data_IF_983678593962
#
_entry.id   IF_983678593962
#
_cell.length_a   1.000
_cell.length_b   1.000
_cell.length_c   1.000
_cell.angle_alpha   90.00
_cell.angle_beta   90.00
_cell.angle_gamma   90.00
#
_symmetry.space_group_name_H-M   'P 1'
#
loop_
_entity.id
_entity.type
_entity.pdbx_description
1 polymer ?
#
# COMPACT_ATOMS: atom_id res chain seq x y z
N UNK A 1 -1.33 -64.76 -15.44
CA UNK A 1 -2.71 -65.33 -14.27
C UNK A 1 -3.03 -64.75 -13.16
N UNK A 2 -4.56 -64.63 -13.03
CA UNK A 2 -5.37 -63.59 -12.32
C UNK A 2 -5.21 -64.58 -11.29
N UNK A 3 -5.39 -63.78 -9.88
CA UNK A 3 -5.92 -64.33 -8.87
C UNK A 3 -5.90 -64.28 -7.34
N UNK A 4 -6.14 -63.40 -6.20
CA UNK A 4 -7.13 -62.93 -5.91
C UNK A 4 -7.47 -62.28 -4.55
N UNK A 5 -8.29 -61.39 -4.09
CA UNK A 5 -8.69 -61.49 -2.57
C UNK A 5 -8.50 -61.93 -1.18
N UNK A 6 -8.42 -61.04 -0.11
CA UNK A 6 -9.59 -60.19 0.29
C UNK A 6 -9.90 -61.35 1.43
N UNK A 7 -9.97 -60.58 2.61
CA UNK A 7 -10.90 -60.81 3.67
C UNK A 7 -10.57 -61.69 4.64
N UNK A 8 -10.37 -62.00 5.70
CA UNK A 8 -11.65 -61.35 6.88
C UNK A 8 -11.47 -61.54 8.65
N UNK A 9 -11.49 -60.65 9.25
CA UNK A 9 -12.17 -60.56 10.18
C UNK A 9 -12.01 -61.03 11.89
N UNK A 10 -11.42 -60.38 12.82
CA UNK A 10 -12.32 -59.83 13.91
C UNK A 10 -12.07 -60.94 15.46
N UNK A 11 -11.80 -60.18 16.09
CA UNK A 11 -12.08 -60.18 18.24
C UNK A 11 -11.00 -60.27 19.09
N UNK A 12 -11.07 -58.82 19.44
CA UNK A 12 -11.84 -58.41 20.23
C UNK A 12 -11.55 -58.80 22.16
N UNK A 13 -11.21 -58.64 22.89
CA UNK A 13 -11.64 -57.64 24.25
C UNK A 13 -10.70 -57.06 25.34
N UNK A 14 -10.44 -56.34 25.65
CA UNK A 14 -10.27 -55.94 27.15
C UNK A 14 -9.51 -55.93 28.11
N UNK A 15 -8.62 -54.85 28.46
CA UNK A 15 -8.54 -54.52 30.29
C UNK A 15 -8.49 -53.00 30.57
N UNK A 16 -9.12 -52.55 30.94
CA UNK A 16 -9.11 -51.15 31.53
C UNK A 16 -8.45 -50.91 32.72
N UNK A 17 -7.70 -50.07 33.02
CA UNK A 17 -7.16 -49.60 34.02
C UNK A 17 -7.17 -48.26 34.00
N UNK A 18 -7.56 -47.80 34.76
CA UNK A 18 -8.33 -46.00 35.21
C UNK A 18 -6.95 -45.57 36.47
N UNK A 19 -6.81 -44.93 35.82
CA UNK A 19 -6.11 -44.24 36.76
C UNK A 19 -6.96 -42.47 36.18
N UNK A 20 -7.94 -42.34 37.71
CA UNK A 20 -8.52 -40.84 37.70
C UNK A 20 -7.67 -39.89 38.50
N UNK A 21 -6.78 -38.99 38.73
CA UNK A 21 -6.22 -38.24 39.28
C UNK A 21 -7.46 -37.05 39.30
N UNK A 22 -8.51 -36.72 39.87
CA UNK A 22 -9.43 -36.01 40.62
C UNK A 22 -8.46 -34.82 40.94
N UNK A 23 -8.75 -33.58 40.77
CA UNK A 23 -8.90 -32.24 41.07
C UNK A 23 -8.44 -30.86 40.35
N UNK A 24 -9.49 -30.79 39.49
CA UNK A 24 -10.85 -29.64 39.41
C UNK A 24 -10.32 -28.27 39.88
N UNK A 25 -10.62 -26.98 39.71
CA UNK A 25 -11.56 -27.32 38.01
C UNK A 25 -11.43 -25.81 37.87
N UNK A 26 -11.79 -25.10 35.89
CA UNK A 26 -13.17 -24.93 35.85
C UNK A 26 -12.80 -24.88 34.08
N UNK A 27 -14.08 -25.03 33.55
CA UNK A 27 -14.98 -25.25 32.16
C UNK A 27 -13.96 -24.34 31.24
N UNK A 28 -14.30 -24.52 29.81
CA UNK A 28 -14.47 -23.75 28.64
C UNK A 28 -14.24 -23.83 27.61
N UNK A 29 -14.42 -24.96 26.97
CA UNK A 29 -15.41 -24.95 25.80
C UNK A 29 -14.19 -24.76 24.18
N UNK A 30 -13.95 -26.05 23.57
CA UNK A 30 -14.36 -25.86 22.30
C UNK A 30 -13.40 -24.86 21.21
N UNK A 31 -12.39 -25.44 20.57
CA UNK A 31 -11.65 -24.94 19.60
C UNK A 31 -10.25 -25.74 18.80
N UNK A 32 -11.21 -25.99 17.79
CA UNK A 32 -9.68 -26.82 16.97
C UNK A 32 -8.91 -25.89 16.58
N UNK A 33 -7.43 -26.11 17.28
CA UNK A 33 -6.27 -25.54 16.85
C UNK A 33 -5.76 -26.35 15.50
N UNK A 34 -6.49 -25.96 14.44
CA UNK A 34 -5.40 -25.88 13.01
C UNK A 34 -4.71 -24.64 13.21
N UNK A 35 -3.38 -25.29 14.10
CA UNK A 35 -2.11 -24.36 14.11
C UNK A 35 -1.73 -24.17 12.80
N UNK A 36 -2.29 -23.11 11.76
CA UNK A 36 -1.44 -22.42 10.79
C UNK A 36 -0.50 -21.77 11.51
N UNK A 37 1.80 -22.42 10.91
CA UNK A 37 2.24 -21.77 11.53
C UNK A 37 2.10 -20.48 11.20
N UNK A 38 1.55 -19.54 12.39
CA UNK A 38 1.90 -18.26 12.08
C UNK A 38 3.24 -17.62 11.41
N UNK A 39 3.70 -17.30 10.15
CA UNK A 39 4.82 -17.04 9.84
C UNK A 39 4.69 -15.39 10.63
N UNK A 40 5.27 -15.78 11.70
CA UNK A 40 5.79 -14.46 12.32
C UNK A 40 6.73 -13.66 11.94
N UNK A 41 5.81 -12.93 10.58
CA UNK A 41 6.68 -11.38 10.00
C UNK A 41 6.66 -10.10 10.63
N UNK A 42 7.61 -9.56 10.91
CA UNK A 42 7.43 -8.25 10.88
C UNK A 42 7.30 -7.71 9.44
N UNK A 43 7.21 -6.03 9.66
CA UNK A 43 7.36 -5.13 8.58
C UNK A 43 8.11 -5.23 7.68
N UNK A 44 9.50 -5.12 7.93
CA UNK A 44 10.56 -5.26 7.06
C UNK A 44 10.93 -6.85 6.70
N UNK A 45 11.02 -7.87 6.74
CA UNK A 45 10.77 -9.12 6.41
C UNK A 45 9.46 -8.74 5.85
N UNK A 46 8.04 -8.53 5.75
CA UNK A 46 7.42 -8.40 4.72
C UNK A 46 7.76 -7.56 3.62
N UNK A 47 8.29 -6.54 3.74
CA UNK A 47 8.39 -5.51 2.65
C UNK A 47 9.63 -6.14 1.85
N UNK A 48 10.98 -6.66 2.35
CA UNK A 48 11.93 -7.40 1.48
C UNK A 48 11.54 -8.86 0.83
N UNK A 49 10.20 -9.58 1.99
CA UNK A 49 10.03 -10.23 0.64
C UNK A 49 9.24 -9.96 -0.55
N UNK A 50 8.01 -9.38 -0.09
CA UNK A 50 7.79 -8.17 -1.42
C UNK A 50 8.21 -8.16 -2.30
N UNK A 51 9.38 -7.19 -2.34
CA UNK A 51 10.39 -7.18 -3.43
C UNK A 51 11.04 -7.93 -3.81
N UNK A 52 11.22 -9.44 -3.29
CA UNK A 52 12.06 -10.26 -3.95
C UNK A 52 10.76 -11.29 -4.32
N UNK A 53 9.67 -10.83 -4.44
CA UNK A 53 8.32 -11.34 -4.93
C UNK A 53 8.44 -10.69 -6.35
N UNK A 54 8.57 -9.40 -6.28
CA UNK A 54 8.63 -8.30 -7.29
C UNK A 54 9.45 -8.78 -8.42
N UNK A 55 11.07 -8.72 -8.14
CA UNK A 55 12.40 -8.78 -8.84
C UNK A 55 12.13 -10.46 -8.96
N UNK A 56 12.04 -11.26 -9.17
CA UNK A 56 11.10 -12.66 -9.36
C UNK A 56 10.12 -12.60 -10.89
N UNK A 57 9.43 -11.79 -10.55
CA UNK A 57 8.39 -11.84 -11.87
C UNK A 57 8.97 -10.65 -12.94
N UNK A 58 10.04 -9.68 -12.62
CA UNK A 58 10.48 -8.63 -13.64
C UNK A 58 11.56 -8.59 -14.21
N UNK A 59 12.52 -9.46 -13.61
CA UNK A 59 14.09 -9.41 -14.03
C UNK A 59 14.23 -9.89 -14.79
N UNK A 60 13.52 -10.93 -15.48
CA UNK A 60 13.74 -11.69 -16.57
C UNK A 60 12.65 -11.10 -17.90
N UNK A 61 12.02 -9.81 -17.37
CA UNK A 61 11.21 -9.52 -18.53
C UNK A 61 11.78 -9.06 -19.62
N UNK A 62 11.00 -9.09 -20.98
CA UNK A 62 11.44 -8.52 -22.27
C UNK A 62 10.39 -8.08 -23.27
N UNK A 63 10.59 -6.74 -23.41
CA UNK A 63 11.34 -5.84 -23.39
C UNK A 63 11.40 -5.44 -21.67
N UNK A 64 12.67 -5.08 -21.21
CA UNK A 64 12.72 -4.83 -19.63
C UNK A 64 12.06 -3.93 -19.08
N UNK A 65 11.01 -3.91 -18.31
CA UNK A 65 10.42 -2.74 -17.85
C UNK A 65 11.01 -1.65 -16.57
N UNK A 66 10.91 -0.69 -16.35
CA UNK A 66 11.08 0.21 -15.60
C UNK A 66 9.95 0.10 -14.02
N UNK A 67 10.42 -0.62 -13.09
CA UNK A 67 9.44 -0.46 -11.61
C UNK A 67 9.22 1.18 -11.43
N UNK A 68 7.78 1.21 -11.59
CA UNK A 68 7.97 2.78 -10.75
C UNK A 68 6.48 2.43 -9.69
N UNK A 69 6.99 2.59 -8.43
CA UNK A 69 6.33 2.71 -7.10
C UNK A 69 5.15 3.04 -6.95
N UNK A 70 3.42 2.98 -6.89
CA UNK A 70 2.50 3.49 -6.87
C UNK A 70 2.14 3.23 -5.39
N UNK A 71 0.96 4.38 -5.02
CA UNK A 71 0.30 4.14 -3.06
C UNK A 71 1.23 5.11 -2.61
N UNK A 72 0.61 5.25 -1.16
CA UNK A 72 0.88 6.14 0.00
C UNK A 72 1.86 5.64 1.27
N UNK A 73 1.15 4.68 1.16
CA UNK A 73 1.42 4.14 2.51
C UNK A 73 1.59 2.51 2.09
N UNK A 74 2.69 1.63 2.65
CA UNK A 74 2.75 0.29 2.24
C UNK A 74 2.30 -0.36 2.89
N UNK A 75 1.92 0.12 4.37
CA UNK A 75 1.37 -0.59 5.56
C UNK A 75 0.13 -0.17 6.24
N UNK A 76 -0.90 -0.98 6.03
CA UNK A 76 -2.09 -0.81 6.63
C UNK A 76 -2.81 -1.63 7.37
N UNK A 77 -4.05 -1.16 7.63
CA UNK A 77 -5.04 -2.20 8.55
C UNK A 77 -4.60 -3.91 7.80
N UNK A 78 -4.64 -4.65 8.41
CA UNK A 78 -5.13 -6.19 8.05
C UNK A 78 -6.41 -6.12 7.33
N UNK A 79 -6.68 -6.51 5.75
CA UNK A 79 -8.13 -6.43 5.01
C UNK A 79 -8.44 -7.62 5.42
N UNK A 80 -8.00 -8.31 6.23
CA UNK A 80 -8.56 -10.08 6.14
C UNK A 80 -9.56 -10.08 7.37
N UNK A 81 -9.41 -9.11 8.37
CA UNK A 81 -9.73 -9.05 9.93
C UNK A 81 -10.59 -8.06 9.48
N UNK A 82 -11.90 -8.19 9.68
CA UNK A 82 -13.57 -7.76 9.62
C UNK A 82 -13.73 -7.17 11.36
N UNK A 83 -12.94 -7.74 11.76
CA UNK A 83 -13.44 -7.99 13.59
C UNK A 83 -12.12 -7.45 14.64
N UNK A 84 -10.79 -7.37 13.74
CA UNK A 84 -9.96 -6.90 14.67
C UNK A 84 -9.82 -5.45 14.61
N UNK A 85 -9.85 -5.02 15.91
CA UNK A 85 -9.36 -3.49 16.06
C UNK A 85 -7.71 -2.84 16.03
N UNK A 86 -7.58 -2.99 14.62
CA UNK A 86 -6.15 -2.15 13.81
C UNK A 86 -5.07 -2.86 14.63
N UNK A 87 -5.13 -3.90 15.48
CA UNK A 87 -3.81 -4.75 15.76
C UNK A 87 -3.12 -5.60 15.25
N UNK A 88 -3.44 -5.65 13.90
CA UNK A 88 -2.42 -6.52 12.85
C UNK A 88 -2.60 -5.46 11.87
N UNK A 89 -1.01 -5.70 11.01
CA UNK A 89 -0.74 -4.75 9.76
C UNK A 89 -0.09 -5.88 8.73
N UNK A 90 -0.42 -5.09 7.43
CA UNK A 90 0.03 -5.59 6.68
C UNK A 90 0.85 -4.75 5.69
N UNK A 91 1.77 -5.98 4.40
CA UNK A 91 2.38 -4.55 3.67
C UNK A 91 1.57 -4.69 2.13
N UNK A 92 1.38 -3.88 1.55
CA UNK A 92 1.24 -4.05 0.24
C UNK A 92 1.86 -2.82 -1.08
N UNK A 93 2.68 -3.51 -1.31
CA UNK A 93 3.69 -2.99 -2.52
C UNK A 93 2.92 -3.04 -4.14
N UNK A 94 3.02 -1.63 -4.90
CA UNK A 94 2.31 -1.90 -6.16
C UNK A 94 3.11 -0.91 -6.79
N UNK A 95 3.26 -1.43 -7.87
CA UNK A 95 4.49 -1.06 -9.58
C UNK A 95 3.43 -0.70 -10.14
N UNK A 96 4.02 0.35 -11.07
CA UNK A 96 3.35 0.75 -12.54
C UNK A 96 4.95 0.18 -13.28
N UNK A 97 5.11 -0.96 -14.22
CA UNK A 97 5.55 -1.63 -15.13
C UNK A 97 5.72 -0.46 -16.24
N UNK A 98 6.71 0.83 -16.35
CA UNK A 98 6.77 1.76 -17.36
C UNK A 98 7.89 1.60 -18.46
N UNK A 99 8.26 2.52 -19.19
CA UNK A 99 9.69 2.29 -20.24
C UNK A 99 9.38 1.09 -21.43
N UNK A 100 8.10 1.29 -21.83
CA UNK A 100 7.86 0.14 -22.63
C UNK A 100 6.64 0.88 -23.05
N UNK A 101 6.63 0.25 -24.63
CA UNK A 101 5.54 0.91 -25.34
C UNK A 101 3.89 0.00 -24.52
N UNK A 102 3.36 0.99 -24.60
CA UNK A 102 1.57 0.22 -23.86
C UNK A 102 0.64 -1.32 -24.74
N UNK A 103 1.30 -1.23 -25.98
CA UNK A 103 1.18 -2.69 -26.47
C UNK A 103 1.80 -3.38 -26.02
N UNK A 104 2.96 -3.55 -25.03
CA UNK A 104 3.43 -4.67 -24.68
C UNK A 104 2.48 -4.46 -23.29
N UNK A 105 1.90 -4.25 -22.54
CA UNK A 105 1.89 -4.04 -21.39
C UNK A 105 1.11 -5.96 -21.19
N UNK A 106 -0.05 -6.32 -21.53
CA UNK A 106 -0.53 -7.59 -22.12
C UNK A 106 0.49 -8.77 -22.00
N UNK A 107 1.55 -8.35 -22.60
CA UNK A 107 2.70 -9.66 -22.74
C UNK A 107 3.71 -9.10 -21.69
N UNK A 108 3.71 -8.17 -20.74
CA UNK A 108 4.55 -8.19 -18.83
C UNK A 108 4.00 -9.09 -18.22
N UNK A 109 2.56 -8.63 -18.52
CA UNK A 109 1.74 -9.43 -17.33
C UNK A 109 1.47 -10.83 -17.39
N UNK A 110 1.71 -11.34 -18.54
CA UNK A 110 2.01 -12.55 -18.92
C UNK A 110 3.33 -13.16 -18.88
N UNK A 111 4.41 -12.66 -18.45
CA UNK A 111 5.44 -12.95 -18.01
C UNK A 111 5.76 -12.91 -16.70
N UNK A 112 5.16 -12.32 -15.80
CA UNK A 112 4.72 -11.74 -14.55
C UNK A 112 4.34 -13.11 -14.13
N UNK A 113 3.19 -13.49 -15.11
CA UNK A 113 2.19 -15.64 -14.59
C UNK A 113 3.01 -16.42 -14.76
N UNK A 114 3.87 -16.39 -15.96
CA UNK A 114 4.93 -17.52 -16.72
C UNK A 114 5.59 -17.37 -14.98
N UNK A 115 6.64 -16.64 -15.15
CA UNK A 115 7.84 -16.73 -13.84
C UNK A 115 7.51 -16.82 -12.18
N UNK A 116 5.89 -16.62 -11.92
CA UNK A 116 5.20 -17.31 -10.50
C UNK A 116 4.95 -18.62 -10.25
N UNK A 117 4.33 -19.33 -12.23
CA UNK A 117 3.80 -20.80 -12.23
C UNK A 117 5.08 -21.25 -12.19
N UNK A 118 6.77 -21.13 -13.19
CA UNK A 118 7.43 -21.64 -12.63
C UNK A 118 8.33 -21.71 -11.11
N UNK A 119 7.34 -20.97 -10.65
CA UNK A 119 8.46 -20.82 -8.87
C UNK A 119 7.70 -21.89 -8.12
N UNK A 120 6.14 -22.84 -8.86
CA UNK A 120 5.26 -23.11 -7.87
C UNK A 120 4.16 -22.32 -7.00
N UNK A 121 3.75 -20.96 -7.52
CA UNK A 121 2.92 -20.12 -6.87
C UNK A 121 1.69 -20.43 -7.54
N UNK A 122 0.55 -20.23 -6.63
CA UNK A 122 -0.84 -21.28 -7.21
C UNK A 122 -1.54 -20.17 -7.32
N UNK A 123 -2.44 -19.99 -8.35
CA UNK A 123 -3.24 -19.66 -8.28
C UNK A 123 -4.41 -19.43 -7.39
N UNK A 124 -5.45 -18.28 -7.23
CA UNK A 124 -6.24 -17.77 -6.10
C UNK A 124 -7.91 -17.83 -6.90
N UNK A 125 -7.68 -17.77 -8.34
CA UNK A 125 -8.95 -17.65 -8.81
C UNK A 125 -8.30 -18.81 -10.29
N UNK A 126 -9.69 -18.60 -11.16
CA UNK A 126 -8.77 -19.29 -12.84
C UNK A 126 -7.84 -18.40 -12.96
N UNK A 127 -6.98 -18.94 -13.55
CA UNK A 127 -5.98 -18.22 -14.86
C UNK A 127 -6.34 -17.00 -15.84
N UNK A 128 -5.70 -16.03 -16.48
CA UNK A 128 -6.31 -14.95 -16.32
C UNK A 128 -7.23 -15.08 -17.92
N UNK A 129 -8.35 -14.86 -18.64
CA UNK A 129 -8.79 -14.92 -19.76
C UNK A 129 -7.58 -13.81 -20.84
N UNK A 130 -7.02 -14.92 -21.47
CA UNK A 130 -5.74 -14.29 -22.41
C UNK A 130 -6.31 -13.91 -23.84
N UNK A 131 -7.68 -13.28 -23.88
CA UNK A 131 -8.87 -12.87 -24.97
C UNK A 131 -8.65 -11.92 -24.51
N UNK A 132 -8.93 -11.26 -23.16
CA UNK A 132 -9.94 -9.85 -23.28
C UNK A 132 -8.19 -9.28 -23.10
N UNK A 133 -8.41 -7.67 -24.06
CA UNK A 133 -7.10 -6.83 -23.95
C UNK A 133 -6.57 -6.58 -22.75
N UNK A 134 -7.07 -6.37 -21.24
CA UNK A 134 -6.58 -6.31 -20.55
C UNK A 134 -6.55 -7.51 -19.37
N UNK A 135 -5.86 -8.20 -19.23
CA UNK A 135 -6.42 -9.73 -18.83
C UNK A 135 -5.48 -9.25 -16.77
N UNK A 136 -6.36 -9.72 -16.11
CA UNK A 136 -5.78 -9.38 -14.46
C UNK A 136 -5.36 -10.87 -14.33
N UNK A 137 -4.14 -11.44 -13.63
CA UNK A 137 -3.84 -12.49 -12.66
C UNK A 137 -3.90 -12.46 -11.66
N UNK A 138 -3.91 -13.21 -10.82
CA UNK A 138 -4.44 -13.44 -9.06
C UNK A 138 -3.57 -14.56 -8.57
N UNK A 139 -2.28 -14.16 -7.51
CA UNK A 139 -1.58 -15.82 -7.25
C UNK A 139 -1.02 -15.62 -5.95
N UNK A 140 -0.83 -16.61 -5.15
CA UNK A 140 -0.66 -16.63 -4.02
C UNK A 140 0.80 -17.13 -3.67
N UNK A 141 1.83 -17.36 -2.74
CA UNK A 141 3.11 -17.80 -2.53
C UNK A 141 2.49 -18.86 -1.78
N UNK A 142 3.66 -20.12 -1.80
CA UNK A 142 3.37 -20.86 -0.64
C UNK A 142 5.05 -21.31 -0.11
N UNK A 143 4.96 -21.59 1.58
CA UNK A 143 3.59 -21.40 2.17
C UNK A 143 3.32 -19.83 2.95
N UNK A 144 4.13 -18.87 2.74
CA UNK A 144 4.49 -17.46 3.18
C UNK A 144 3.05 -16.37 2.57
N UNK A 145 2.80 -17.16 2.06
CA UNK A 145 0.46 -16.60 1.80
C UNK A 145 0.80 -15.45 0.87
N UNK A 146 1.90 -14.31 0.55
CA UNK A 146 1.62 -13.25 -0.07
C UNK A 146 0.74 -13.34 -1.42
N UNK A 147 0.07 -12.72 -1.35
CA UNK A 147 -0.94 -12.44 -2.43
C UNK A 147 -0.49 -11.32 -3.97
N UNK A 148 -0.07 -11.94 -4.92
CA UNK A 148 0.01 -10.81 -5.89
C UNK A 148 -0.63 -11.22 -7.04
N UNK A 149 -1.38 -9.82 -7.34
CA UNK A 149 -1.75 -9.41 -8.39
C UNK A 149 -0.75 -8.70 -9.71
N UNK A 150 -1.20 -9.13 -11.24
CA UNK A 150 -0.48 -8.49 -11.83
C UNK A 150 -1.45 -8.35 -13.19
N UNK A 151 -1.92 -7.21 -13.28
CA UNK A 151 -2.71 -6.31 -14.31
C UNK A 151 -2.45 -5.47 -15.00
N UNK A 152 -3.76 -5.58 -16.23
CA UNK A 152 -3.07 -4.57 -17.38
C UNK A 152 -4.24 -2.91 -17.13
N UNK A 153 -3.66 -1.83 -16.84
CA UNK A 153 -4.91 -0.79 -16.80
C UNK A 153 -4.98 -0.47 -18.55
N UNK A 154 -6.17 0.67 -18.67
CA UNK A 154 -6.42 0.91 -20.05
C UNK A 154 -6.04 2.36 -20.14
N UNK A 155 -5.13 2.80 -20.85
CA UNK A 155 -4.43 3.83 -21.44
C UNK A 155 -5.67 4.48 -23.01
N UNK A 156 -5.46 3.65 -24.02
CA UNK A 156 -6.25 4.15 -25.34
C UNK A 156 -6.60 2.92 -25.25
N UNK A 157 -8.23 2.21 -25.64
CA UNK A 157 -8.78 1.37 -26.12
C UNK A 157 -8.78 1.12 -27.32
N UNK A 158 -8.84 2.33 -27.98
CA UNK A 158 -8.66 2.18 -29.79
C UNK A 158 -7.49 2.01 -30.27
N UNK A 159 -6.25 2.30 -29.48
CA UNK A 159 -4.86 2.00 -29.87
C UNK A 159 -4.44 0.35 -29.26
N UNK A 160 -4.86 0.05 -28.72
CA UNK A 160 -4.78 -1.45 -27.44
C UNK A 160 -3.40 -1.22 -26.97
N UNK A 161 -3.31 0.60 -26.29
CA UNK A 161 -2.53 0.83 -25.05
C UNK A 161 -3.09 0.33 -24.02
N UNK A 162 -2.32 -0.42 -23.35
CA UNK A 162 -2.59 -0.27 -21.46
C UNK A 162 -1.08 -0.03 -21.10
N UNK A 163 -1.37 -0.06 -19.19
CA UNK A 163 -0.14 -0.04 -18.50
C UNK A 163 -0.25 -1.25 -17.60
N UNK A 164 0.72 -2.09 -17.42
CA UNK A 164 1.36 -2.88 -16.85
C UNK A 164 1.37 -2.70 -15.55
N UNK A 165 0.89 -3.29 -14.64
CA UNK A 165 0.80 -3.07 -12.95
C UNK A 165 0.91 -4.58 -11.98
N UNK A 166 2.02 -4.42 -11.11
CA UNK A 166 1.83 -5.38 -10.00
C UNK A 166 1.91 -5.06 -9.10
N UNK A 167 1.06 -5.97 -7.94
CA UNK A 167 0.96 -5.58 -6.94
C UNK A 167 1.31 -6.44 -5.72
N UNK A 168 2.20 -6.38 -4.79
CA UNK A 168 2.24 -7.59 -3.71
C UNK A 168 1.91 -7.44 -2.80
N UNK A 169 1.17 -8.26 -1.65
CA UNK A 169 0.40 -7.82 -0.65
C UNK A 169 1.24 -9.52 0.30
N UNK A 170 1.31 -8.70 1.45
CA UNK A 170 1.90 -9.60 2.27
C UNK A 170 0.73 -10.34 3.34
N UNK A 171 0.56 -11.38 3.54
CA UNK A 171 -0.01 -11.82 5.10
C UNK A 171 -0.18 -10.70 6.36
N UNK A 172 -1.08 -10.74 6.97
CA UNK A 172 -1.35 -9.93 8.29
C UNK A 172 -0.49 -10.35 9.35
N UNK A 173 0.24 -9.60 9.92
CA UNK A 173 1.42 -9.94 10.88
C UNK A 173 0.93 -9.16 11.91
N UNK A 174 1.33 -9.14 13.22
CA UNK A 174 0.93 -8.50 15.01
C UNK A 174 1.77 -7.22 14.67
N UNK A 175 1.25 -6.49 15.06
CA UNK A 175 2.01 -5.01 15.48
C UNK A 175 3.11 -4.90 16.44
N UNK A 176 3.89 -6.22 16.74
CA UNK A 176 4.75 -6.67 17.57
C UNK A 176 5.81 -5.46 18.23
N UNK A 177 5.53 -5.18 19.20
CA UNK A 177 6.32 -4.29 19.84
C UNK A 177 7.78 -4.19 19.77
N UNK A 178 8.56 -3.07 19.59
CA UNK A 178 9.85 -3.12 19.59
C UNK A 178 10.72 -3.75 19.94
N UNK A 179 11.24 -4.55 19.31
CA UNK A 179 12.42 -5.52 19.73
C UNK A 179 13.53 -4.54 19.10
N UNK A 180 14.39 -4.15 19.68
CA UNK A 180 15.46 -2.99 19.74
C UNK A 180 15.84 -3.90 17.97
N UNK A 181 15.69 -2.35 17.02
CA UNK A 181 16.17 -2.60 15.56
C UNK A 181 18.00 -2.91 15.32
N UNK A 182 17.99 -3.64 14.61
CA UNK A 182 19.57 -3.43 13.50
C UNK A 182 19.21 -1.67 13.11
N UNK A 183 20.04 -0.88 13.47
CA UNK A 183 19.91 0.19 12.50
C UNK A 183 20.47 0.33 11.02
N UNK A 184 20.41 -0.85 10.41
CA UNK A 184 20.66 -0.87 9.28
C UNK A 184 20.06 -1.59 7.77
N UNK A 185 18.45 -1.51 8.72
CA UNK A 185 17.42 -1.71 7.72
C UNK A 185 16.71 -1.16 7.39
N UNK A 186 16.18 -0.37 8.07
CA UNK A 186 15.26 1.27 7.90
C UNK A 186 16.26 2.37 7.39
N UNK A 187 16.20 2.48 6.50
CA UNK A 187 16.63 3.81 5.96
C UNK A 187 15.39 4.92 6.21
N UNK A 188 14.32 5.16 6.76
CA UNK A 188 13.93 6.31 7.55
C UNK A 188 15.44 6.99 7.80
N UNK A 189 16.13 7.97 7.30
CA UNK A 189 16.94 9.19 7.56
C UNK A 189 16.28 9.66 8.42
N UNK A 190 17.36 10.44 9.61
CA UNK A 190 16.74 11.63 10.52
C UNK A 190 16.25 12.78 9.04
N UNK A 191 16.76 12.74 8.15
CA UNK A 191 16.13 13.80 7.55
C UNK A 191 14.78 13.40 6.68
N UNK A 192 14.59 12.57 6.42
CA UNK A 192 13.02 11.59 6.38
C UNK A 192 12.11 12.12 7.36
N UNK A 193 12.44 11.94 8.70
CA UNK A 193 12.24 11.89 9.80
C UNK A 193 11.60 13.52 9.98
N UNK A 194 12.14 14.10 9.57
CA UNK A 194 12.76 15.67 9.86
C UNK A 194 11.40 16.43 9.04
N UNK A 195 11.66 15.85 7.51
CA UNK A 195 10.56 15.98 6.58
C UNK A 195 9.01 15.88 6.52
N UNK A 196 8.95 14.35 7.15
CA UNK A 196 7.64 14.14 7.90
C UNK A 196 7.08 15.01 9.00
N UNK A 197 7.94 15.67 9.83
CA UNK A 197 7.43 16.32 10.96
C UNK A 197 6.99 17.42 10.06
N UNK A 198 7.91 18.09 9.67
CA UNK A 198 8.00 19.21 8.91
C UNK A 198 6.49 19.35 8.02
N UNK A 199 6.44 18.35 7.08
CA UNK A 199 4.56 18.18 6.36
C UNK A 199 3.63 18.31 7.51
N UNK A 200 4.17 17.52 8.44
CA UNK A 200 2.42 17.53 9.50
C UNK A 200 2.45 18.35 9.97
N UNK A 201 3.28 19.56 10.39
CA UNK A 201 3.51 20.40 10.95
C UNK A 201 2.55 21.66 10.27
N UNK A 202 3.02 21.93 9.18
CA UNK A 202 2.59 22.71 7.99
C UNK A 202 1.04 22.07 7.72
N UNK A 203 1.07 21.13 7.44
CA UNK A 203 -0.33 20.68 7.69
C UNK A 203 -1.87 20.84 8.81
N UNK A 204 -1.05 20.78 9.90
CA UNK A 204 -1.80 20.83 10.94
C UNK A 204 -2.38 22.76 11.18
N UNK A 205 -0.79 23.35 10.52
CA UNK A 205 -1.77 25.21 11.03
C UNK A 205 -2.23 25.44 9.73
N UNK A 206 -2.41 24.90 8.73
CA UNK A 206 -3.05 24.76 7.64
C UNK A 206 -5.04 24.08 7.80
N UNK A 207 -4.69 23.06 8.61
CA UNK A 207 -5.87 22.58 8.67
C UNK A 207 -6.63 23.50 9.62
N UNK A 208 -5.83 24.51 10.98
CA UNK A 208 -6.16 25.34 11.94
C UNK A 208 -7.04 26.66 10.93
N UNK A 209 -6.12 26.92 10.19
CA UNK A 209 -6.51 27.95 9.24
C UNK A 209 -7.52 28.13 8.45
N UNK A 210 -8.40 27.03 8.13
CA UNK A 210 -8.94 26.18 7.24
C UNK A 210 -10.30 26.16 7.78
N UNK A 211 -10.55 26.77 9.14
CA UNK A 211 -11.70 26.09 9.96
C UNK A 211 -12.68 25.00 9.16
N UNK A 212 -12.44 23.97 8.48
CA UNK A 212 -13.35 23.72 8.25
C UNK A 212 -13.43 21.90 8.73
N UNK A 213 -14.36 20.84 8.50
CA UNK A 213 -13.95 19.99 9.04
C UNK A 213 -13.76 18.71 8.11
N UNK A 214 -12.55 18.00 8.80
CA UNK A 214 -12.00 17.01 7.87
C UNK A 214 -12.85 15.83 7.24
N UNK A 215 -12.91 15.01 6.34
CA UNK A 215 -13.83 14.07 5.93
C UNK A 215 -12.97 12.63 7.11
N UNK A 216 -13.81 11.53 6.62
CA UNK A 216 -13.00 10.48 6.81
C UNK A 216 -11.89 10.18 6.54
N UNK A 217 -10.73 9.77 6.70
CA UNK A 217 -9.46 9.67 5.78
C UNK A 217 -9.81 8.71 4.06
N UNK A 218 -9.58 9.18 3.51
CA UNK A 218 -9.73 8.10 2.07
C UNK A 218 -8.45 7.60 1.77
N UNK A 219 -9.00 6.39 0.68
CA UNK A 219 -7.26 5.91 -0.14
C UNK A 219 -6.67 6.81 -0.02
N UNK A 220 -5.38 6.68 -0.39
CA UNK A 220 -4.49 7.95 -0.80
C UNK A 220 -4.74 9.48 0.28
N UNK A 221 -4.77 9.14 1.69
CA UNK A 221 -4.49 10.02 2.20
C UNK A 221 -3.73 9.83 3.47
N UNK A 222 -3.42 10.68 4.22
CA UNK A 222 -2.41 10.55 4.94
C UNK A 222 -1.03 11.36 4.62
N UNK A 223 -0.16 10.62 5.91
CA UNK A 223 1.22 11.08 5.83
C UNK A 223 1.96 9.67 4.58
N UNK A 224 2.77 10.31 3.94
CA UNK A 224 3.65 9.33 3.12
C UNK A 224 4.98 9.67 2.68
N UNK A 225 6.02 9.17 2.57
CA UNK A 225 7.14 9.24 1.52
C UNK A 225 7.39 8.74 0.62
N UNK A 226 7.98 9.71 -0.46
CA UNK A 226 8.02 9.47 -1.69
C UNK A 226 9.54 9.41 -2.08
N UNK A 227 9.86 8.89 -3.51
CA UNK A 227 11.08 9.20 -4.02
C UNK A 227 10.81 8.87 -5.60
N UNK A 228 11.75 10.27 -5.95
CA UNK A 228 11.56 10.65 -7.21
C UNK A 228 13.20 10.46 -7.98
N UNK A 229 13.68 9.36 -8.36
CA UNK A 229 14.78 9.35 -8.58
C UNK A 229 15.99 9.34 -7.25
N UNK A 230 16.83 10.26 -6.82
CA UNK A 230 17.21 10.52 -5.72
C UNK A 230 16.92 11.47 -4.64
N UNK A 231 15.94 12.15 -5.33
CA UNK A 231 15.29 12.78 -4.27
C UNK A 231 14.07 12.30 -3.69
N UNK A 232 13.77 12.28 -2.45
CA UNK A 232 13.11 12.42 -0.96
C UNK A 232 12.18 13.21 -0.62
N UNK A 233 10.86 12.47 -0.30
CA UNK A 233 9.98 13.69 0.10
C UNK A 233 8.93 13.15 1.11
N UNK A 234 8.45 13.71 1.88
CA UNK A 234 7.56 13.41 3.21
C UNK A 234 6.04 14.45 2.55
N UNK A 235 5.31 13.42 2.72
CA UNK A 235 3.41 14.27 1.80
C UNK A 235 2.76 13.45 2.71
N UNK A 236 2.04 14.55 3.08
CA UNK A 236 0.82 14.52 4.13
C UNK A 236 -0.47 15.14 3.14
N UNK A 237 -1.26 14.43 2.57
CA UNK A 237 -2.90 14.96 2.23
C UNK A 237 -3.78 14.41 3.01
N UNK A 238 -4.92 15.08 2.92
CA UNK A 238 -6.49 14.75 3.97
C UNK A 238 -7.73 15.51 3.06
N UNK A 239 -8.47 15.58 2.77
CA UNK A 239 -9.99 15.94 2.41
C UNK A 239 -10.69 16.50 3.50
N UNK A 240 -11.98 17.62 3.22
CA UNK A 240 -12.76 18.52 3.95
C UNK A 240 -14.25 17.06 3.45
N UNK A 241 -14.68 17.68 4.43
CA UNK A 241 -16.28 17.45 4.55
C UNK A 241 -16.70 17.80 3.36
N UNK A 242 -17.78 17.41 1.81
CA UNK A 242 -18.29 18.65 1.22
C UNK A 242 -18.70 19.90 1.70
N UNK A 243 -18.42 20.75 1.49
CA UNK A 243 -18.42 22.44 1.36
C UNK A 243 -19.53 22.67 0.05
N UNK A 244 -20.06 24.05 0.80
CA UNK A 244 -20.86 24.88 -0.45
C UNK A 244 -19.97 25.68 -0.83
N UNK A 245 -20.25 25.63 -2.08
CA UNK A 245 -19.27 27.19 -2.91
C UNK A 245 -18.96 27.77 -2.00
N UNK A 246 -19.84 28.65 -1.20
CA UNK A 246 -19.24 30.08 -0.68
C UNK A 246 -18.56 29.37 0.34
N UNK A 247 -18.53 28.82 1.58
CA UNK A 247 -17.80 27.70 2.41
C UNK A 247 -16.56 27.78 1.56
N UNK A 248 -16.24 26.94 0.56
CA UNK A 248 -15.08 26.71 -0.67
C UNK A 248 -14.22 28.17 -0.66
N UNK A 249 -15.11 28.95 -0.92
CA UNK A 249 -14.36 30.15 -1.74
C UNK A 249 -13.66 30.57 0.05
N UNK A 250 -14.56 30.79 0.95
CA UNK A 250 -13.87 31.46 2.25
C UNK A 250 -12.43 30.32 2.60
N UNK A 251 -12.89 28.97 2.46
CA UNK A 251 -11.81 28.48 3.37
C UNK A 251 -10.55 28.40 2.21
N UNK A 252 -10.86 28.68 1.10
CA UNK A 252 -9.53 28.97 0.02
C UNK A 252 -9.00 30.50 0.21
N UNK A 253 -9.58 31.67 0.42
CA UNK A 253 -9.55 32.80 0.97
C UNK A 253 -8.47 32.82 2.09
N UNK A 254 -8.65 31.94 3.40
CA UNK A 254 -8.19 32.05 4.58
C UNK A 254 -7.06 31.23 3.99
N UNK A 255 -6.60 30.10 3.38
CA UNK A 255 -5.52 29.48 3.12
C UNK A 255 -4.67 30.70 2.63
N UNK A 256 -5.28 31.44 1.56
CA UNK A 256 -4.25 32.39 1.19
C UNK A 256 -3.75 33.19 2.43
N UNK A 257 -4.69 33.98 2.92
CA UNK A 257 -4.22 34.72 3.96
C UNK A 257 -3.25 34.42 4.59
N UNK A 258 -3.05 33.03 5.27
CA UNK A 258 -2.44 31.77 5.71
C UNK A 258 -0.74 31.75 5.16
N UNK A 259 -1.29 31.38 4.23
CA UNK A 259 0.59 31.49 3.57
C UNK A 259 0.96 32.69 3.22
N UNK A 260 0.26 33.97 2.69
CA UNK A 260 0.81 35.22 2.63
C UNK A 260 1.36 36.03 4.26
N UNK A 261 1.05 35.39 5.49
CA UNK A 261 1.37 36.08 6.40
C UNK A 261 2.32 35.34 7.06
N UNK A 262 2.68 34.26 6.50
CA UNK A 262 3.86 32.95 6.70
C UNK A 262 4.77 33.60 5.99
N UNK A 263 4.61 34.45 4.67
CA UNK A 263 6.02 34.50 3.54
C UNK A 263 6.09 33.67 2.39
N UNK A 264 5.13 32.64 2.59
CA UNK A 264 5.33 31.53 1.54
C UNK A 264 4.64 32.28 -0.16
N UNK A 265 5.17 31.83 -0.91
CA UNK A 265 5.32 32.02 -2.23
C UNK A 265 4.33 31.79 -2.94
N UNK A 266 3.25 32.31 -3.11
CA UNK A 266 1.70 31.48 -4.29
C UNK A 266 1.85 31.47 -5.69
N UNK A 267 1.26 30.94 -6.38
CA UNK A 267 1.14 30.33 -7.13
C UNK A 267 -0.08 30.13 -7.79
N UNK A 268 -0.91 30.23 -8.36
CA UNK A 268 -1.86 29.50 -8.97
C UNK A 268 -2.07 28.85 -10.54
N UNK A 269 -2.56 27.08 -10.31
CA UNK A 269 -2.74 26.92 -11.29
C UNK A 269 -3.87 26.67 -11.72
N UNK A 270 -4.40 26.99 -13.05
CA UNK A 270 -5.75 26.28 -13.56
C UNK A 270 -6.36 24.57 -13.48
N UNK A 271 -6.98 24.22 -12.51
CA UNK A 271 -7.77 23.28 -12.35
C UNK A 271 -8.72 22.63 -13.32
N UNK A 272 -8.80 21.01 -13.53
CA UNK A 272 -10.27 20.24 -14.39
C UNK A 272 -11.46 20.68 -13.73
N UNK A 273 -11.54 21.37 -12.91
CA UNK A 273 -12.75 21.67 -12.38
C UNK A 273 -13.34 22.99 -12.47
N UNK A 274 -12.19 23.96 -12.65
CA UNK A 274 -13.19 25.53 -13.21
C UNK A 274 -12.38 25.92 -12.12
N UNK A 275 -12.26 26.27 -11.08
CA UNK A 275 -12.09 26.98 -9.81
C UNK A 275 -10.84 26.58 -9.56
N UNK A 276 -9.47 27.93 -9.65
CA UNK A 276 -7.92 27.36 -9.18
C UNK A 276 -7.93 26.85 -8.01
N UNK A 277 -6.64 26.10 -8.39
CA UNK A 277 -6.27 25.76 -7.14
C UNK A 277 -4.84 26.78 -6.62
N UNK A 278 -4.89 26.91 -5.51
CA UNK A 278 -3.92 27.46 -4.33
C UNK A 278 -2.71 26.73 -4.54
N UNK A 279 -1.73 27.08 -4.57
CA UNK A 279 -0.57 26.57 -4.91
C UNK A 279 0.26 27.98 -3.87
N UNK A 280 1.03 26.83 -3.06
CA UNK A 280 2.42 27.75 -2.09
C UNK A 280 3.35 27.17 -2.11
N UNK A 281 4.43 27.82 -2.29
CA UNK A 281 6.19 27.08 -1.83
C UNK A 281 6.60 28.39 -0.41
N UNK A 282 7.19 27.19 0.44
CA UNK A 282 7.45 27.80 1.47
C UNK A 282 9.02 27.66 0.73
N UNK A 283 9.39 29.04 0.85
CA UNK A 283 11.17 29.50 0.42
C UNK A 283 12.06 28.95 1.67
N UNK A 284 11.47 28.71 2.87
CA UNK A 284 12.61 28.24 3.70
C UNK A 284 13.18 26.89 4.14
N UNK A 285 12.21 25.93 3.76
CA UNK A 285 12.62 24.61 3.75
C UNK A 285 12.09 24.25 2.55
N UNK A 286 11.50 24.41 1.54
CA UNK A 286 11.15 23.99 0.36
C UNK A 286 9.67 23.16 0.05
N UNK A 287 9.31 23.55 1.40
CA UNK A 287 7.77 22.88 1.27
C UNK A 287 7.21 23.19 -0.12
N UNK A 288 6.36 22.61 -0.29
CA UNK A 288 4.83 22.89 -1.42
C UNK A 288 3.91 22.26 -0.72
N UNK A 289 2.43 23.50 -0.63
CA UNK A 289 1.38 23.13 -0.72
C UNK A 289 0.40 23.26 -1.75
N UNK A 290 -0.40 22.31 -1.95
CA UNK A 290 -1.63 22.50 -3.07
C UNK A 290 -2.67 22.30 -1.72
N UNK A 291 -4.28 23.23 -2.20
CA UNK A 291 -5.18 23.36 -1.78
C UNK A 291 -6.50 23.70 -3.44
N UNK A 292 -7.10 22.21 -3.35
CA UNK A 292 -7.81 22.46 -4.86
C UNK A 292 -9.22 21.97 -4.24
N UNK A 293 -10.41 22.70 -4.74
CA UNK A 293 -11.78 22.02 -4.83
C UNK A 293 -11.75 20.86 -5.80
N UNK A 294 -12.63 19.91 -5.50
CA UNK A 294 -12.83 18.80 -6.08
C UNK A 294 -13.86 18.77 -6.93
N UNK A 295 -14.83 17.82 -7.62
CA UNK A 295 -16.32 17.56 -8.19
C UNK A 295 -16.86 17.63 -7.22
N UNK A 296 -16.83 16.71 -6.24
CA UNK A 296 -17.70 16.27 -5.24
C UNK A 296 -17.85 17.24 -3.99
N UNK A 297 -17.37 18.72 -4.36
CA UNK A 297 -17.48 19.44 -3.38
C UNK A 297 -16.42 19.27 -2.29
N UNK A 298 -15.32 18.46 -2.13
CA UNK A 298 -14.56 18.83 -0.94
C UNK A 298 -13.31 19.50 -1.65
N UNK A 299 -13.14 20.53 -0.50
CA UNK A 299 -11.66 20.63 -0.80
C UNK A 299 -10.50 19.75 -0.33
N UNK A 300 -9.66 19.55 -1.16
CA UNK A 300 -8.20 18.66 -1.20
C UNK A 300 -7.00 19.56 -0.80
N UNK A 301 -6.51 19.00 0.38
CA UNK A 301 -5.04 19.59 0.98
C UNK A 301 -3.56 18.73 0.45
N UNK A 302 -2.74 19.24 -0.01
CA UNK A 302 -1.53 18.33 -0.18
C UNK A 302 -0.41 19.35 0.39
N UNK A 303 0.07 18.53 1.05
CA UNK A 303 1.87 19.19 1.76
C UNK A 303 2.81 18.01 1.13
N UNK A 304 3.68 18.84 0.72
CA UNK A 304 4.86 18.08 0.18
C UNK A 304 6.05 18.85 0.91
N UNK A 305 7.10 18.13 1.36
CA UNK A 305 8.19 18.36 2.19
C UNK A 305 9.68 18.16 1.49
N UNK A 306 10.65 18.16 1.19
CA UNK A 306 11.51 17.44 0.66
C UNK A 306 12.27 17.17 1.93
N UNK A 307 13.18 15.95 2.02
CA UNK A 307 14.01 15.49 2.95
C UNK A 307 15.37 16.06 3.05
N UNK A 308 16.29 16.32 1.89
CA UNK A 308 17.19 17.17 1.58
C UNK A 308 16.54 18.56 1.29
N UNK A 309 17.00 19.67 2.43
CA UNK A 309 16.67 20.98 2.61
C UNK A 309 17.13 21.49 0.84
N UNK A 310 16.83 22.67 0.31
CA UNK A 310 17.17 23.39 -0.54
C UNK A 310 18.46 23.72 0.19
N UNK A 311 19.65 22.73 -0.95
CA UNK A 311 21.06 23.37 -1.39
C UNK A 311 21.23 24.71 -0.87
N UNK A 312 21.61 25.32 -0.38
CA UNK A 312 21.94 26.93 -0.04
C UNK A 312 23.05 27.04 -1.41
N UNK A 313 22.52 27.27 -2.83
CA UNK A 313 23.16 27.51 -4.00
C UNK A 313 24.39 28.63 -2.89
N UNK A 314 25.78 27.95 -3.17
CA UNK A 314 27.15 28.22 -2.89
C UNK A 314 26.63 29.45 -4.03
N UNK A 315 27.16 30.88 -3.50
CA UNK A 315 27.25 32.05 -3.80
C UNK A 315 28.20 32.23 -5.26
#
# INVERSE_FOLDING_TARGET
MKLSRAMAVIAVLTASTVLAGCGSGQKGNSGGETGSKQVTMDEQQATKRAEDILHQAVDGMSPKPTLKRTGLNPVGACLADDHSAGERRQVTLSYQLTGVPGTEAKKLVRQARDAWVKRGYTFQSADADWSDPFPTVNMRTVPDDFWMTALTGVVDKAKGEGLAAISITSPCFAAGGSAAADPASAHQTAADERAQRLARDHSSRLYDALQVRHAARREGEGLATYQDGEDRYAHHAWSTEPLTEEAMAQALARARTHFESQGWRLGQTPTAAGAPALLAGNPVDGSAVRVAPSTDGTLRVAVTTPAAGPEAESV
#
